data_IF_174910561346
#
_entry.id   IF_174910561346
#
_cell.length_a   1.000
_cell.length_b   1.000
_cell.length_c   1.000
_cell.angle_alpha   90.00
_cell.angle_beta   90.00
_cell.angle_gamma   90.00
#
_symmetry.space_group_name_H-M   'P 1'
#
loop_
_entity.id
_entity.type
_entity.pdbx_description
1 polymer ?
#
# COMPACT_ATOMS: atom_id res chain seq x y z
N UNK A 1 -27.33 11.36 25.93
CA UNK A 1 -26.21 10.50 25.45
C UNK A 1 -25.63 11.02 26.32
N UNK A 2 -25.00 9.71 27.11
CA UNK A 2 -23.62 9.89 28.02
C UNK A 2 -22.61 10.23 27.60
N UNK A 3 -21.55 10.90 28.27
CA UNK A 3 -20.37 11.16 28.04
C UNK A 3 -19.81 10.23 27.36
N UNK A 4 -19.44 9.30 28.26
CA UNK A 4 -19.07 7.72 27.78
C UNK A 4 -19.71 7.32 26.03
N UNK A 5 -20.58 7.84 25.10
CA UNK A 5 -20.94 7.40 24.18
C UNK A 5 -20.55 8.34 23.23
N UNK A 6 -20.49 9.75 23.43
CA UNK A 6 -19.76 10.81 22.84
C UNK A 6 -18.41 10.50 22.52
N UNK A 7 -17.66 10.07 23.75
CA UNK A 7 -15.96 10.00 23.58
C UNK A 7 -15.77 8.64 22.54
N UNK A 8 -16.71 7.48 22.80
CA UNK A 8 -16.40 6.19 22.07
C UNK A 8 -16.73 7.05 20.67
N UNK A 9 -17.91 7.68 20.29
CA UNK A 9 -17.97 7.97 18.43
C UNK A 9 -16.74 8.63 18.13
N UNK A 10 -15.93 9.69 18.80
CA UNK A 10 -14.86 10.42 18.66
C UNK A 10 -13.62 9.60 18.44
N UNK A 11 -13.31 8.78 19.01
CA UNK A 11 -12.68 7.63 18.87
C UNK A 11 -12.75 6.56 17.98
N UNK A 12 -13.87 6.35 17.34
CA UNK A 12 -13.70 5.48 16.33
C UNK A 12 -13.35 6.02 15.33
N UNK A 13 -14.34 7.55 15.01
CA UNK A 13 -14.00 7.98 13.99
C UNK A 13 -12.10 9.06 13.52
N UNK A 14 -11.52 8.84 14.50
CA UNK A 14 -10.68 9.11 14.50
C UNK A 14 -9.61 8.01 13.75
N UNK A 15 -9.79 6.76 14.69
CA UNK A 15 -9.72 5.47 14.02
C UNK A 15 -9.61 5.34 12.35
N UNK A 16 -11.24 5.73 12.16
CA UNK A 16 -11.88 5.38 10.59
C UNK A 16 -10.84 6.12 10.41
N UNK A 17 -11.00 7.88 9.63
CA UNK A 17 -9.84 8.85 9.00
C UNK A 17 -8.51 8.19 9.04
N UNK A 18 -7.92 8.05 10.38
CA UNK A 18 -6.67 7.40 10.06
C UNK A 18 -5.96 6.43 9.51
N UNK A 19 -6.92 5.00 9.22
CA UNK A 19 -7.10 3.88 8.23
C UNK A 19 -7.31 4.14 6.70
N UNK A 20 -8.55 5.33 6.48
CA UNK A 20 -8.24 6.18 5.68
C UNK A 20 -7.00 6.56 5.40
N UNK A 21 -6.29 7.28 5.63
CA UNK A 21 -5.15 8.40 5.07
C UNK A 21 -4.13 6.96 4.74
N UNK A 22 -3.61 6.03 6.06
CA UNK A 22 -3.12 4.86 5.28
C UNK A 22 -3.41 4.15 4.49
N UNK A 23 -4.26 3.72 4.11
CA UNK A 23 -5.01 2.64 2.72
C UNK A 23 -4.64 3.90 1.55
N UNK A 24 -5.14 5.17 1.68
CA UNK A 24 -4.76 6.37 0.51
C UNK A 24 -2.87 6.36 0.42
N UNK A 25 -2.01 6.30 1.10
CA UNK A 25 -0.68 5.95 0.96
C UNK A 25 -0.46 4.78 0.35
N UNK A 26 -1.05 3.24 0.56
CA UNK A 26 -0.63 2.35 0.50
C UNK A 26 -1.08 2.26 -1.43
N UNK A 27 -2.26 2.82 -1.13
CA UNK A 27 -2.96 2.66 -3.05
C UNK A 27 -2.20 3.53 -3.91
N UNK A 28 -1.38 4.57 -3.09
CA UNK A 28 -0.81 5.17 -4.18
C UNK A 28 0.88 4.60 -4.68
N UNK A 29 1.42 4.19 -3.19
CA UNK A 29 2.39 3.49 -3.37
C UNK A 29 2.09 1.94 -4.44
N UNK A 30 1.03 1.24 -4.26
CA UNK A 30 0.50 0.49 -5.26
C UNK A 30 0.62 0.54 -6.97
N UNK A 31 -0.25 1.92 -7.11
CA UNK A 31 -0.08 2.57 -8.11
C UNK A 31 1.00 2.73 -8.93
N UNK A 32 1.86 3.54 -7.91
CA UNK A 32 3.49 3.41 -8.83
C UNK A 32 3.99 2.66 -8.62
N UNK A 33 4.16 1.66 -8.26
CA UNK A 33 4.56 -0.07 -8.40
C UNK A 33 4.34 -0.36 -9.65
N UNK A 34 3.29 -0.42 -9.80
CA UNK A 34 2.25 -1.15 -10.89
C UNK A 34 2.62 -0.82 -11.90
N UNK A 35 3.01 0.84 -12.41
CA UNK A 35 3.28 2.23 -13.26
C UNK A 35 4.77 1.60 -13.76
N UNK A 36 5.69 1.59 -12.62
CA UNK A 36 6.93 1.32 -12.61
C UNK A 36 7.32 0.02 -13.24
N UNK A 37 6.04 -0.92 -12.97
CA UNK A 37 6.39 -2.58 -13.15
C UNK A 37 5.91 -2.62 -15.26
N UNK A 38 5.08 -1.83 -15.23
CA UNK A 38 4.49 -1.48 -16.66
C UNK A 38 5.79 -1.61 -17.52
N UNK A 39 6.10 0.21 -16.88
CA UNK A 39 7.32 0.45 -17.79
C UNK A 39 8.12 -0.39 -17.73
N UNK A 40 8.99 -1.36 -17.14
CA UNK A 40 9.63 -2.17 -17.53
C UNK A 40 9.55 -2.95 -18.24
N UNK A 41 8.26 -3.75 -18.13
CA UNK A 41 7.35 -4.20 -19.11
C UNK A 41 7.89 -4.36 -20.52
N UNK A 42 7.01 -2.77 -20.74
CA UNK A 42 6.66 -2.70 -22.06
C UNK A 42 8.05 -1.79 -23.00
N UNK A 43 8.96 -1.22 -22.06
CA UNK A 43 10.38 -0.61 -22.53
C UNK A 43 11.58 -1.71 -22.67
N UNK A 44 11.37 -2.45 -21.79
CA UNK A 44 12.53 -3.22 -21.10
C UNK A 44 12.28 -4.94 -21.87
N UNK A 45 11.20 -5.31 -22.23
CA UNK A 45 10.88 -6.40 -22.74
C UNK A 45 10.88 -7.33 -21.47
N UNK A 46 11.03 -6.69 -20.41
CA UNK A 46 11.07 -7.52 -19.29
C UNK A 46 9.49 -8.30 -18.88
N UNK A 47 9.68 -9.79 -18.85
CA UNK A 47 8.54 -10.78 -18.27
C UNK A 47 8.51 -10.37 -16.84
N UNK A 48 7.15 -10.47 -16.83
CA UNK A 48 6.56 -10.14 -15.28
C UNK A 48 6.85 -10.88 -14.07
N UNK A 49 7.44 -12.27 -14.61
CA UNK A 49 8.10 -13.26 -13.75
C UNK A 49 9.24 -13.02 -13.41
N UNK A 50 9.68 -11.99 -14.36
CA UNK A 50 11.10 -11.67 -13.78
C UNK A 50 11.63 -11.24 -13.27
N UNK A 51 10.47 -9.88 -13.08
CA UNK A 51 10.32 -8.88 -11.85
C UNK A 51 9.86 -9.44 -10.89
N UNK A 52 8.79 -10.48 -10.78
CA UNK A 52 8.68 -10.98 -9.40
C UNK A 52 10.10 -11.64 -8.79
N UNK A 53 10.51 -12.39 -9.27
CA UNK A 53 11.80 -13.10 -8.80
C UNK A 53 12.96 -12.78 -8.16
N UNK A 54 12.78 -11.37 -8.76
CA UNK A 54 13.77 -10.15 -8.57
C UNK A 54 13.42 -9.47 -7.33
N UNK A 55 11.89 -9.37 -7.43
CA UNK A 55 11.39 -8.14 -5.32
C UNK A 55 11.32 -9.42 -5.10
N UNK A 56 11.04 -11.20 -5.03
CA UNK A 56 11.24 -12.16 -4.19
C UNK A 56 12.61 -12.20 -3.89
N UNK A 57 13.77 -11.85 -4.34
CA UNK A 57 14.87 -12.14 -3.60
C UNK A 57 15.55 -10.59 -3.34
N UNK A 58 14.99 -9.42 -3.56
CA UNK A 58 15.52 -8.45 -3.18
C UNK A 58 14.72 -8.60 -1.58
N UNK A 59 13.43 -9.27 -1.39
CA UNK A 59 12.83 -9.31 0.23
C UNK A 59 13.48 -10.17 0.84
N UNK A 60 14.12 -11.70 0.59
CA UNK A 60 14.79 -12.12 1.34
C UNK A 60 16.16 -11.98 1.40
N UNK A 61 16.63 -10.68 0.19
CA UNK A 61 18.19 -10.35 0.92
C UNK A 61 18.35 -9.08 2.59
N UNK A 62 16.88 -8.82 2.28
CA UNK A 62 16.36 -7.44 3.24
C UNK A 62 16.41 -8.52 4.85
N UNK A 63 15.65 -9.56 5.00
CA UNK A 63 15.78 -10.30 6.14
C UNK A 63 17.08 -11.46 6.32
#
# INVERSE_FOLDING_TARGET
MDLFSIIGLIIVVLVVLSLGKIMSHLLRFLFYALLGALVLVFFFDISLNNIIDWLSSLVLWAF
#
